data_IF_144605772897
#
_entry.id   IF_144605772897
#
_cell.length_a   1.000
_cell.length_b   1.000
_cell.length_c   1.000
_cell.angle_alpha   90.00
_cell.angle_beta   90.00
_cell.angle_gamma   90.00
#
_symmetry.space_group_name_H-M   'P 1'
#
loop_
_entity.id
_entity.type
_entity.pdbx_description
1 polymer ?
#
# COMPACT_ATOMS: atom_id res chain seq x y z
N UNK A 1 5.46 20.80 -25.53
CA UNK A 1 5.51 19.35 -25.30
C UNK A 1 4.51 19.01 -24.47
N UNK A 2 3.34 18.01 -24.18
CA UNK A 2 3.58 17.53 -23.09
C UNK A 2 4.46 16.41 -22.76
N UNK A 3 4.63 16.76 -21.21
CA UNK A 3 5.09 15.77 -20.29
C UNK A 3 4.57 14.64 -20.43
N UNK A 4 5.41 13.25 -20.23
CA UNK A 4 4.98 11.89 -20.75
C UNK A 4 3.93 10.84 -18.85
N UNK A 5 4.22 12.28 -17.97
CA UNK A 5 3.49 12.15 -17.18
C UNK A 5 2.96 12.98 -16.58
N UNK A 6 1.69 12.80 -15.27
CA UNK A 6 0.75 13.50 -14.88
C UNK A 6 1.28 13.72 -13.37
N UNK A 7 0.87 14.58 -12.85
CA UNK A 7 1.21 14.89 -11.22
C UNK A 7 0.14 14.36 -10.14
N UNK A 8 0.21 13.65 -9.21
CA UNK A 8 -0.74 13.43 -8.53
C UNK A 8 -1.34 13.88 -7.61
N UNK A 9 -3.04 14.37 -8.10
CA UNK A 9 -4.08 15.54 -7.47
C UNK A 9 -5.27 14.28 -7.01
N UNK A 10 -5.58 14.92 -5.75
CA UNK A 10 -6.85 14.48 -5.05
C UNK A 10 -7.83 14.60 -6.05
N UNK A 11 -8.42 13.03 -6.02
CA UNK A 11 -10.13 13.66 -7.45
C UNK A 11 -11.01 14.08 -7.08
N UNK A 12 -11.00 14.86 -5.71
CA UNK A 12 -12.28 15.12 -5.23
C UNK A 12 -11.99 16.76 -5.12
N UNK A 13 -10.68 17.12 -4.44
CA UNK A 13 -10.97 18.44 -4.22
C UNK A 13 -9.70 19.10 -5.04
N UNK A 14 -8.61 18.12 -5.83
CA UNK A 14 -7.71 18.77 -6.85
C UNK A 14 -6.27 19.57 -5.95
N UNK A 15 -5.98 19.18 -4.67
CA UNK A 15 -4.80 18.85 -4.19
C UNK A 15 -3.98 18.05 -4.35
N UNK A 16 -2.59 18.71 -4.61
CA UNK A 16 -1.46 17.95 -4.22
C UNK A 16 -1.59 16.46 -3.28
N UNK A 17 -1.14 15.45 -3.35
CA UNK A 17 -1.46 14.67 -2.65
C UNK A 17 0.37 14.13 -2.47
N UNK A 18 0.27 13.80 -0.89
CA UNK A 18 1.96 12.96 -0.48
C UNK A 18 1.75 11.05 -1.14
N UNK A 19 3.16 10.92 -0.92
CA UNK A 19 3.58 9.54 -1.01
C UNK A 19 2.70 8.11 -0.12
N UNK A 20 1.66 7.78 -0.79
CA UNK A 20 1.27 6.70 0.47
C UNK A 20 2.46 6.07 1.41
N UNK A 21 1.77 5.77 2.73
CA UNK A 21 2.67 5.58 3.67
C UNK A 21 2.02 3.91 4.05
N UNK A 22 3.38 3.90 4.73
CA UNK A 22 2.94 1.77 6.03
C UNK A 22 2.20 2.62 6.92
N UNK A 23 1.15 2.19 7.45
CA UNK A 23 0.36 2.59 8.39
C UNK A 23 0.62 1.03 9.23
N UNK A 24 1.33 1.61 10.65
CA UNK A 24 0.83 0.61 11.60
C UNK A 24 -0.58 0.66 11.55
N UNK A 25 -0.76 -1.06 11.61
CA UNK A 25 -1.93 -1.97 12.36
C UNK A 25 -1.78 -2.94 13.31
N UNK A 26 -2.28 -2.89 14.48
CA UNK A 26 -2.41 -4.24 14.88
C UNK A 26 -2.70 -5.61 14.16
N UNK A 27 -2.36 -5.42 13.53
CA UNK A 27 -2.55 -7.05 12.21
C UNK A 27 -2.01 -6.56 11.12
N UNK A 28 -1.89 -7.92 10.20
CA UNK A 28 -1.69 -7.53 8.85
C UNK A 28 -2.28 -6.52 7.87
N UNK A 29 -1.92 -5.42 7.18
CA UNK A 29 -1.95 -4.27 6.54
C UNK A 29 -1.70 -4.68 5.41
N UNK A 30 -2.11 -4.66 4.47
CA UNK A 30 -1.44 -5.18 2.70
C UNK A 30 -1.05 -4.02 2.26
N UNK A 31 -1.81 -2.99 2.27
CA UNK A 31 -1.85 -1.83 1.28
C UNK A 31 -1.29 -0.98 2.29
N UNK A 32 -0.14 0.09 1.29
CA UNK A 32 0.29 1.63 1.89
C UNK A 32 -0.86 2.68 1.88
N UNK A 33 -1.33 3.35 2.62
CA UNK A 33 -2.19 4.00 2.95
C UNK A 33 -2.02 6.12 2.46
N UNK A 34 -2.52 6.90 2.01
CA UNK A 34 -2.67 8.38 2.66
C UNK A 34 -3.83 8.84 3.03
N UNK A 35 -3.58 10.20 3.03
CA UNK A 35 -4.91 11.20 3.61
C UNK A 35 -4.55 12.62 2.39
N UNK A 36 -5.86 13.02 1.65
CA UNK A 36 -5.99 14.38 1.28
C UNK A 36 -5.73 15.17 2.30
N UNK A 37 -4.87 16.31 3.14
CA UNK A 37 -4.73 16.89 3.67
C UNK A 37 -5.59 17.74 3.56
N UNK A 38 -6.44 18.19 2.60
CA UNK A 38 -7.51 19.20 2.31
C UNK A 38 -8.90 18.78 2.42
N UNK A 39 -9.18 17.64 2.05
CA UNK A 39 -10.52 17.21 1.66
C UNK A 39 -10.67 16.01 3.04
N UNK A 40 -9.74 15.85 3.16
CA UNK A 40 -9.79 14.12 4.23
C UNK A 40 -9.91 13.18 3.47
N UNK A 41 -9.74 12.84 2.33
CA UNK A 41 -10.08 11.56 1.45
C UNK A 41 -8.82 10.78 1.69
N UNK A 42 -9.18 9.33 2.40
CA UNK A 42 -8.20 8.81 2.08
C UNK A 42 -8.10 7.71 0.97
N UNK A 43 -6.97 6.95 0.77
CA UNK A 43 -6.31 6.45 -0.41
C UNK A 43 -5.60 5.50 -0.16
N UNK A 44 -5.59 4.29 -0.42
CA UNK A 44 -4.72 2.79 -0.63
C UNK A 44 -4.33 2.18 -1.89
N UNK A 45 -3.16 2.16 -1.71
CA UNK A 45 -1.87 1.68 -3.30
C UNK A 45 -2.03 -0.03 -3.69
N UNK A 46 -2.62 -0.31 -5.01
CA UNK A 46 -2.78 -1.65 -4.67
C UNK A 46 -1.42 -1.37 -5.83
N UNK A 47 -0.05 -2.18 -6.16
CA UNK A 47 0.54 -2.14 -6.69
C UNK A 47 0.71 -3.18 -7.98
N UNK A 48 -0.66 -3.95 -7.62
CA UNK A 48 -0.57 -4.83 -8.75
C UNK A 48 -1.63 -4.11 -9.98
N UNK A 49 -2.70 -3.21 -9.61
CA UNK A 49 -3.64 -2.34 -10.34
C UNK A 49 -5.02 -3.78 -10.51
N UNK A 50 -4.59 -4.41 -9.59
CA UNK A 50 -5.52 -5.68 -10.01
C UNK A 50 -6.28 -5.85 -8.98
N UNK A 51 -5.79 -5.87 -7.72
CA UNK A 51 -6.40 -5.77 -6.57
C UNK A 51 -7.34 -4.42 -5.74
N UNK A 52 -8.36 -3.86 -6.71
CA UNK A 52 -8.66 -2.80 -6.26
C UNK A 52 -10.01 -3.01 -5.24
N UNK A 53 -10.83 -4.33 -5.05
CA UNK A 53 -11.51 -4.67 -4.15
C UNK A 53 -10.79 -4.51 -2.51
N UNK A 54 -9.82 -5.02 -2.66
CA UNK A 54 -9.09 -5.33 -1.36
C UNK A 54 -8.73 -3.73 -0.90
N UNK A 55 -8.22 -2.52 -1.73
CA UNK A 55 -8.02 -1.46 -1.86
C UNK A 55 -8.83 -0.21 -1.11
N UNK A 56 -10.07 -0.87 -2.05
CA UNK A 56 -11.72 -0.06 -1.63
C UNK A 56 -11.54 -0.41 -0.30
N UNK A 57 -11.56 -1.76 0.37
CA UNK A 57 -11.94 -2.40 1.78
C UNK A 57 -10.98 -1.32 3.10
N UNK A 58 -9.50 -1.29 2.09
CA UNK A 58 -8.53 -0.97 2.88
C UNK A 58 -8.68 0.69 3.41
N UNK A 59 -9.04 1.10 2.06
CA UNK A 59 -9.34 2.43 2.27
C UNK A 59 -10.28 3.33 2.82
N UNK A 60 -11.43 2.16 2.45
CA UNK A 60 -12.36 2.73 3.46
C UNK A 60 -12.77 2.09 5.18
N UNK A 61 -11.95 1.16 5.42
CA UNK A 61 -11.81 0.97 6.96
C UNK A 61 -11.06 1.78 7.86
N UNK A 62 -9.71 2.01 6.86
CA UNK A 62 -9.12 3.42 7.68
C UNK A 62 -9.56 4.36 7.47
N UNK A 63 -10.43 5.01 6.68
CA UNK A 63 -11.23 6.15 6.33
C UNK A 63 -12.37 5.96 7.91
N UNK A 64 -12.73 5.22 8.28
CA UNK A 64 -13.61 4.55 9.13
C UNK A 64 -12.62 4.33 10.91
N UNK A 65 -11.77 4.96 10.86
CA UNK A 65 -10.94 4.78 11.68
C UNK A 65 -9.62 3.47 12.63
N UNK A 66 -10.59 2.79 11.11
CA UNK A 66 -10.23 1.02 11.45
C UNK A 66 -11.64 0.50 12.56
N UNK A 67 -12.89 0.89 12.09
CA UNK A 67 -13.91 0.98 13.05
C UNK A 67 -14.49 -0.07 11.07
N UNK A 68 -14.23 -1.52 11.82
CA UNK A 68 -15.04 -2.61 10.37
C UNK A 68 -16.46 -2.55 10.33
N UNK A 69 -17.05 -2.15 11.70
CA UNK A 69 -18.64 -2.55 11.93
C UNK A 69 -19.30 -1.30 11.57
N UNK A 70 -18.33 0.31 11.32
CA UNK A 70 -18.92 1.17 10.72
C UNK A 70 -18.68 1.21 9.23
N UNK A 71 -17.79 0.97 8.99
CA UNK A 71 -17.31 1.01 7.58
C UNK A 71 -18.35 0.01 7.00
N UNK A 72 -18.83 -0.79 7.25
CA UNK A 72 -19.74 -1.84 6.83
C UNK A 72 -21.32 -1.46 6.41
N UNK A 73 -21.44 -0.18 7.24
CA UNK A 73 -22.66 0.21 7.87
C UNK A 73 -22.91 1.52 6.67
N UNK A 74 -22.05 2.07 6.03
CA UNK A 74 -22.05 2.82 5.10
C UNK A 74 -22.73 2.57 3.90
N UNK A 75 -23.04 3.47 2.95
CA UNK A 75 -23.89 3.38 1.97
C UNK A 75 -22.84 4.16 0.79
N UNK A 76 -22.80 3.88 -0.44
CA UNK A 76 -22.08 4.36 -1.68
C UNK A 76 -22.68 5.51 -1.85
N UNK A 77 -22.13 6.70 -2.48
CA UNK A 77 -22.98 8.25 -3.21
C UNK A 77 -23.55 8.53 -1.85
N UNK A 78 -23.90 8.15 -0.63
CA UNK A 78 -24.73 8.74 0.13
C UNK A 78 -23.60 8.87 1.41
N UNK A 79 -23.07 7.71 2.09
CA UNK A 79 -21.97 7.90 3.15
C UNK A 79 -20.87 8.53 3.04
N UNK A 80 -20.62 7.87 1.39
CA UNK A 80 -19.32 7.96 0.79
C UNK A 80 -19.02 8.05 -0.57
N UNK A 81 -18.00 8.62 -1.14
CA UNK A 81 -17.84 8.69 -2.16
C UNK A 81 -16.43 8.34 -2.67
N UNK A 82 -16.11 7.64 -4.06
CA UNK A 82 -14.95 6.62 -4.43
C UNK A 82 -14.06 7.11 -5.42
N UNK A 83 -13.47 7.07 -5.95
CA UNK A 83 -12.32 6.97 -7.22
C UNK A 83 -11.54 6.97 -7.18
N UNK A 84 -10.98 6.32 -8.31
CA UNK A 84 -9.52 5.33 -8.81
C UNK A 84 -8.63 6.13 -9.90
N UNK A 85 -7.26 6.28 -9.29
CA UNK A 85 -6.51 6.74 -10.36
C UNK A 85 -5.71 5.75 -10.76
N UNK A 86 -5.35 5.07 -12.15
CA UNK A 86 -4.77 3.94 -12.38
C UNK A 86 -3.17 4.54 -12.86
N UNK A 87 -2.61 4.04 -13.10
CA UNK A 87 -0.72 3.80 -13.63
C UNK A 87 -0.14 4.94 -12.81
N UNK A 88 -0.37 4.58 -11.53
CA UNK A 88 0.61 5.38 -10.48
C UNK A 88 1.66 4.60 -10.54
N UNK A 89 2.61 5.39 -10.63
CA UNK A 89 4.03 4.68 -9.98
C UNK A 89 4.66 5.41 -8.71
N UNK A 90 4.60 4.60 -7.67
CA UNK A 90 5.23 4.57 -6.50
C UNK A 90 6.69 5.46 -5.87
N UNK A 91 7.47 4.56 -7.26
CA UNK A 91 9.08 5.11 -7.10
C UNK A 91 9.06 6.88 -7.35
N UNK A 92 8.17 7.29 -8.46
CA UNK A 92 8.71 8.83 -8.85
C UNK A 92 7.57 9.24 -8.69
N UNK A 93 6.31 8.83 -7.85
CA UNK A 93 5.48 9.20 -7.40
C UNK A 93 4.47 10.87 -8.39
N UNK A 94 4.14 9.89 -9.47
CA UNK A 94 3.54 9.95 -10.76
C UNK A 94 2.53 9.06 -11.39
N UNK A 95 1.96 9.56 -12.01
CA UNK A 95 0.80 8.60 -13.09
C UNK A 95 1.27 9.07 -14.60
N UNK A 96 1.58 7.99 -15.05
CA UNK A 96 2.19 7.40 -16.24
C UNK A 96 0.91 7.28 -17.48
N UNK A 97 0.38 8.01 -18.05
CA UNK A 97 -1.17 7.49 -18.87
C UNK A 97 -1.06 6.37 -19.92
N UNK A 98 0.35 6.00 -20.90
CA UNK A 98 0.97 5.18 -21.37
C UNK A 98 1.22 3.81 -20.75
N UNK A 99 1.27 3.88 -19.39
CA UNK A 99 1.34 2.49 -18.47
C UNK A 99 2.21 2.20 -18.68
N UNK A 100 3.70 2.62 -19.05
CA UNK A 100 5.28 2.35 -19.44
C UNK A 100 5.53 3.59 -19.31
N UNK A 101 6.92 3.33 -18.35
CA UNK A 101 8.10 4.15 -18.01
C UNK A 101 9.23 3.20 -17.71
N UNK A 102 10.37 3.42 -18.56
CA UNK A 102 11.88 2.92 -18.38
C UNK A 102 12.20 2.25 -18.63
N UNK A 103 10.92 1.08 -19.67
CA UNK A 103 11.07 0.15 -19.97
C UNK A 103 10.26 -1.09 -19.21
N UNK A 104 9.91 -0.82 -18.04
CA UNK A 104 8.97 -1.70 -16.79
C UNK A 104 7.11 -0.69 -16.87
N UNK A 105 6.45 -1.99 -17.06
CA UNK A 105 5.09 -1.62 -17.20
C UNK A 105 4.64 -0.72 -15.61
N UNK A 106 4.08 0.18 -15.72
CA UNK A 106 3.55 1.17 -14.89
C UNK A 106 1.75 0.43 -14.30
N UNK A 107 1.92 -0.51 -13.34
CA UNK A 107 0.40 -0.72 -13.13
C UNK A 107 -0.39 -0.35 -12.13
N UNK A 108 0.39 0.01 -11.23
CA UNK A 108 0.04 0.57 -9.73
C UNK A 108 -1.22 1.59 -10.01
N UNK A 109 -2.46 1.67 -8.93
CA UNK A 109 -3.50 2.32 -8.74
C UNK A 109 -3.53 2.28 -7.38
N UNK A 110 -4.11 3.71 -7.37
CA UNK A 110 -5.01 4.41 -6.05
C UNK A 110 -6.06 4.13 -5.92
N UNK A 111 -6.79 4.08 -5.29
CA UNK A 111 -8.04 3.53 -4.67
C UNK A 111 -8.65 4.80 -3.44
N UNK A 112 -9.26 6.01 -3.73
CA UNK A 112 -9.62 6.58 -2.95
C UNK A 112 -11.49 6.63 -2.29
N UNK A 113 -11.13 6.73 -1.26
CA UNK A 113 -12.53 7.16 -0.43
C UNK A 113 -12.47 8.25 -0.10
N UNK A 114 -13.85 9.06 0.12
CA UNK A 114 -14.23 10.39 0.58
C UNK A 114 -15.50 9.92 1.68
N UNK A 115 -15.48 9.58 3.30
CA UNK A 115 -16.28 10.03 3.26
C UNK A 115 -17.32 11.75 3.65
N UNK A 116 -18.53 11.30 3.94
CA UNK A 116 -19.44 13.00 3.81
C UNK A 116 -18.84 13.40 5.20
N UNK A 117 -19.41 14.47 5.29
CA UNK A 117 -18.41 15.39 6.27
C UNK A 117 -19.08 15.23 7.61
N UNK A 118 -20.04 14.32 8.22
CA UNK A 118 -20.84 13.99 9.61
C UNK A 118 -20.06 12.63 10.04
N UNK A 119 -19.83 12.01 9.33
CA UNK A 119 -19.10 10.37 9.19
C UNK A 119 -17.84 10.87 9.41
N UNK A 120 -17.11 11.96 8.60
CA UNK A 120 -15.80 12.54 8.90
C UNK A 120 -15.38 12.78 9.87
N UNK A 121 -16.12 13.73 10.65
CA UNK A 121 -15.78 14.51 11.74
C UNK A 121 -15.41 13.92 12.94
N UNK A 122 -16.05 12.71 13.09
CA UNK A 122 -15.98 11.66 14.08
C UNK A 122 -14.71 10.61 14.30
N UNK A 123 -13.74 10.26 12.87
CA UNK A 123 -13.19 9.63 12.27
C UNK A 123 -11.18 10.37 12.25
N UNK A 124 -11.93 11.61 11.97
CA UNK A 124 -10.60 12.15 11.53
C UNK A 124 -9.48 12.64 12.81
N UNK A 125 -9.83 12.80 13.91
CA UNK A 125 -8.59 12.65 14.69
C UNK A 125 -7.90 11.38 14.81
N UNK A 126 -9.15 10.15 14.89
CA UNK A 126 -7.47 8.94 14.76
C UNK A 126 -7.24 8.60 13.88
N UNK A 127 -7.55 9.10 12.31
CA UNK A 127 -6.81 9.10 10.90
C UNK A 127 -5.62 9.90 11.12
N UNK A 128 -5.63 11.16 11.45
CA UNK A 128 -4.21 12.09 11.70
C UNK A 128 -3.66 11.37 12.68
N UNK A 129 -3.68 10.72 13.95
CA UNK A 129 -2.81 9.80 14.37
C UNK A 129 -1.62 9.24 14.26
N UNK A 130 -2.73 8.20 13.69
CA UNK A 130 -2.31 6.52 12.84
C UNK A 130 -1.06 7.39 11.75
N UNK A 131 -1.62 8.51 10.81
CA UNK A 131 -0.57 8.96 9.79
C UNK A 131 0.43 9.44 10.31
N UNK A 132 0.34 10.11 11.48
CA UNK A 132 1.79 10.69 12.38
C UNK A 132 2.76 9.43 12.47
N UNK A 133 2.12 8.25 12.99
CA UNK A 133 3.47 6.83 13.26
C UNK A 133 3.44 6.24 11.78
N UNK A 134 2.75 6.68 10.67
CA UNK A 134 3.24 6.00 9.16
C UNK A 134 4.35 6.18 9.07
N UNK A 135 5.65 4.91 8.51
CA UNK A 135 6.18 4.85 8.18
C UNK A 135 6.78 5.59 6.71
N UNK A 136 7.63 5.91 5.95
CA UNK A 136 7.45 6.45 4.43
C UNK A 136 7.87 4.87 3.58
N UNK A 137 7.37 4.39 2.43
CA UNK A 137 7.49 3.10 2.21
C UNK A 137 9.16 2.94 1.73
N UNK A 138 9.85 2.28 2.30
CA UNK A 138 11.33 2.27 1.72
C UNK A 138 11.69 2.24 0.57
N UNK A 139 11.88 3.13 0.06
CA UNK A 139 12.20 3.39 -1.87
C UNK A 139 13.00 1.97 -1.57
N UNK A 140 12.54 0.67 -2.09
CA UNK A 140 13.51 -0.34 -2.48
C UNK A 140 14.14 0.11 -3.94
N UNK A 141 14.68 0.73 -4.36
CA UNK A 141 15.31 1.13 -5.84
C UNK A 141 15.55 -0.58 -5.77
N UNK A 142 15.93 -1.31 -7.09
CA UNK A 142 15.80 -2.49 -7.53
C UNK A 142 17.54 -1.86 -8.29
N UNK A 143 18.40 -1.67 -6.76
CA UNK A 143 19.59 -1.64 -6.43
C UNK A 143 19.91 -3.26 -6.49
N UNK A 144 20.69 -3.82 -7.03
CA UNK A 144 21.58 -5.49 -7.30
C UNK A 144 22.00 -5.10 -6.05
N UNK A 145 21.80 -5.35 -4.71
CA UNK A 145 22.63 -5.92 -3.42
C UNK A 145 22.76 -7.20 -3.30
N UNK A 146 23.58 -7.55 -4.17
CA UNK A 146 24.85 -8.50 -3.76
C UNK A 146 25.39 -7.93 -2.25
N UNK A 147 25.37 -8.78 -1.36
CA UNK A 147 26.03 -8.59 -0.17
C UNK A 147 25.60 -7.66 1.13
N UNK A 148 25.20 -7.92 2.09
CA UNK A 148 25.90 -9.18 3.09
C UNK A 148 24.77 -9.40 4.30
N UNK A 149 24.08 -10.19 4.46
CA UNK A 149 24.06 -10.67 5.06
C UNK A 149 24.99 -12.18 5.62
N UNK A 150 25.85 -12.53 6.62
CA UNK A 150 26.79 -13.59 6.83
C UNK A 150 25.98 -14.82 6.74
N UNK A 151 26.28 -16.15 5.72
CA UNK A 151 26.78 -17.39 6.38
C UNK A 151 25.85 -18.02 7.06
N UNK A 152 25.00 -18.65 6.35
CA UNK A 152 24.61 -19.99 6.41
C UNK A 152 23.43 -20.78 5.35
N UNK A 153 23.71 -20.57 4.13
CA UNK A 153 22.70 -21.47 3.57
C UNK A 153 23.65 -22.32 2.71
N UNK A 154 23.23 -23.73 2.62
CA UNK A 154 23.44 -24.78 2.57
C UNK A 154 23.45 -24.72 0.46
N UNK A 155 24.36 -24.56 0.06
CA UNK A 155 24.50 -25.04 -1.50
C UNK A 155 24.77 -26.44 -1.80
N UNK A 156 24.18 -27.30 -2.05
CA UNK A 156 24.42 -28.54 -1.82
C UNK A 156 22.81 -29.52 -2.26
N UNK A 157 22.81 -30.34 -2.92
CA UNK A 157 21.36 -31.57 -2.20
C UNK A 157 22.10 -32.34 -1.26
N UNK A 158 21.17 -31.82 -0.41
CA UNK A 158 20.68 -32.53 0.89
C UNK A 158 20.45 -34.42 1.10
N UNK A 159 21.11 -34.82 1.61
CA UNK A 159 20.36 -36.44 1.95
C UNK A 159 19.91 -36.41 3.25
N UNK A 160 19.53 -37.35 3.01
CA UNK A 160 17.94 -37.94 4.01
C UNK A 160 18.29 -37.97 5.46
N UNK A 161 19.50 -38.26 5.58
CA UNK A 161 20.54 -37.96 6.84
C UNK A 161 20.56 -36.88 7.63
N UNK A 162 20.51 -35.79 6.50
CA UNK A 162 20.99 -34.41 7.02
C UNK A 162 20.02 -34.00 7.64
N UNK A 163 18.76 -34.08 6.66
CA UNK A 163 17.51 -33.69 6.46
C UNK A 163 16.23 -34.40 8.04
N UNK A 164 16.73 -35.15 8.56
CA UNK A 164 16.35 -35.90 9.74
C UNK A 164 17.10 -35.09 10.78
N UNK A 165 18.13 -34.89 10.53
CA UNK A 165 19.36 -33.97 12.04
C UNK A 165 18.53 -32.70 11.91
N UNK A 166 18.96 -31.90 10.29
CA UNK A 166 18.19 -30.66 10.80
C UNK A 166 16.71 -30.52 11.07
N UNK A 167 15.72 -31.54 11.05
CA UNK A 167 14.11 -31.18 11.47
C UNK A 167 14.23 -31.57 13.34
N UNK A 168 15.51 -32.70 13.27
CA UNK A 168 15.20 -32.75 14.93
C UNK A 168 15.85 -31.76 15.76
N UNK A 169 16.83 -30.85 15.15
CA UNK A 169 17.48 -29.35 15.88
C UNK A 169 16.71 -28.41 15.28
N UNK A 170 15.31 -28.59 14.94
CA UNK A 170 14.60 -27.52 14.53
C UNK A 170 14.81 -26.13 13.74
N UNK A 171 16.09 -26.63 12.76
CA UNK A 171 16.69 -25.57 11.85
C UNK A 171 16.26 -25.87 10.69
N UNK A 172 14.93 -25.35 10.38
CA UNK A 172 13.76 -25.76 9.27
C UNK A 172 14.18 -24.36 8.36
N UNK A 173 14.72 -23.23 8.96
CA UNK A 173 15.73 -21.91 8.29
C UNK A 173 16.47 -22.28 7.24
N UNK A 174 17.43 -23.63 7.14
CA UNK A 174 18.23 -24.16 6.58
C UNK A 174 17.69 -24.89 5.43
N UNK A 175 16.68 -25.45 5.30
CA UNK A 175 15.79 -26.22 4.25
C UNK A 175 14.90 -25.37 3.43
N UNK A 176 14.65 -23.94 3.39
CA UNK A 176 14.14 -23.37 2.51
C UNK A 176 15.00 -22.71 1.60
N UNK A 177 14.72 -22.77 0.58
CA UNK A 177 15.65 -22.20 -0.83
C UNK A 177 14.88 -21.35 -0.96
#
# INVERSE_FOLDING_TARGET
MRQPFEELFCPFCGTPLDPPKEVPSGGPREMPLGQCSSCGAVYAYDVTGHNLGAAFVEALVFACNNDWSLAWQLLPEEDYQQAVVEKYDLETHRIFPSGIFEGRKIRGALYFVRLQPDVQEVTQEGIKEKLQQAKPLTRTTAAKTTTTTAENTFKGAVNKKEVETLVKEYRLDLLLQ
#
